data_IF_915582567640
#
_entry.id   IF_915582567640
#
_cell.length_a   1.000
_cell.length_b   1.000
_cell.length_c   1.000
_cell.angle_alpha   90.00
_cell.angle_beta   90.00
_cell.angle_gamma   90.00
#
_symmetry.space_group_name_H-M   'P 1'
#
loop_
_entity.id
_entity.type
_entity.pdbx_description
1 polymer ?
#
# COMPACT_ATOMS: atom_id res chain seq x y z
N UNK A 1 9.42 -10.38 -26.14
CA UNK A 1 10.31 -9.14 -25.90
C UNK A 1 8.52 -8.04 -25.57
N UNK A 2 7.48 -8.02 -26.26
CA UNK A 2 6.70 -7.47 -25.78
C UNK A 2 5.93 -7.52 -24.25
N UNK A 3 6.25 -8.56 -23.68
CA UNK A 3 5.62 -8.34 -22.44
C UNK A 3 7.02 -7.83 -21.43
N UNK A 4 8.04 -8.10 -21.80
CA UNK A 4 8.78 -7.16 -20.58
C UNK A 4 8.61 -5.53 -20.89
N UNK A 5 8.69 -5.04 -22.28
CA UNK A 5 7.91 -3.52 -22.43
C UNK A 5 6.46 -2.90 -21.53
N UNK A 6 5.77 -4.31 -21.96
CA UNK A 6 3.99 -3.83 -20.76
C UNK A 6 4.70 -4.22 -19.49
N UNK A 7 5.89 -4.88 -18.76
CA UNK A 7 5.94 -4.78 -17.91
C UNK A 7 6.49 -3.38 -17.33
N UNK A 8 7.63 -3.25 -18.00
CA UNK A 8 8.33 -1.95 -17.78
C UNK A 8 7.11 -0.47 -17.98
N UNK A 9 6.86 -0.77 -18.41
CA UNK A 9 5.39 0.32 -18.70
C UNK A 9 4.23 0.42 -17.46
N UNK A 10 3.86 -0.62 -17.02
CA UNK A 10 3.49 -0.51 -15.52
C UNK A 10 4.28 -0.27 -14.54
N UNK A 11 5.86 -0.82 -14.69
CA UNK A 11 6.64 0.01 -13.53
C UNK A 11 7.09 1.16 -13.65
N UNK A 12 6.94 1.54 -14.87
CA UNK A 12 7.37 3.18 -14.93
C UNK A 12 6.22 3.95 -14.95
N UNK A 13 4.98 3.66 -15.14
CA UNK A 13 3.75 4.62 -14.49
C UNK A 13 3.54 4.52 -13.54
N UNK A 14 3.72 3.06 -11.95
CA UNK A 14 3.97 3.13 -10.83
C UNK A 14 5.18 3.98 -10.36
N UNK A 15 5.79 4.08 -10.92
CA UNK A 15 7.19 4.97 -10.45
C UNK A 15 7.10 6.67 -11.27
N UNK A 16 6.35 6.90 -11.59
CA UNK A 16 5.85 8.44 -12.11
C UNK A 16 4.76 8.88 -10.96
N UNK A 17 3.21 7.87 -11.39
CA UNK A 17 2.35 8.09 -10.06
C UNK A 17 2.97 8.76 -8.31
N UNK A 18 3.90 7.03 -7.93
CA UNK A 18 4.74 7.58 -6.80
C UNK A 18 5.15 8.56 -6.84
N UNK A 19 6.04 8.98 -7.32
CA UNK A 19 6.74 10.27 -7.77
C UNK A 19 6.24 11.92 -7.38
N UNK A 20 4.98 11.61 -8.52
CA UNK A 20 3.59 12.49 -8.02
C UNK A 20 3.43 12.39 -6.87
N UNK A 21 2.69 11.81 -6.68
CA UNK A 21 2.49 11.96 -4.86
C UNK A 21 3.21 11.92 -3.70
N UNK A 22 4.32 12.11 -3.95
CA UNK A 22 5.27 12.35 -3.03
C UNK A 22 5.69 13.81 -2.62
N UNK A 23 6.31 14.08 -4.24
CA UNK A 23 6.39 15.55 -4.38
C UNK A 23 5.29 16.72 -3.87
N UNK A 24 3.86 16.19 -4.06
CA UNK A 24 2.63 16.45 -3.78
C UNK A 24 2.79 16.94 -1.87
N UNK A 25 2.74 15.63 -1.25
CA UNK A 25 2.21 15.30 0.04
C UNK A 25 3.74 15.78 0.86
N UNK A 26 4.61 16.50 -0.27
CA UNK A 26 5.94 16.92 0.70
C UNK A 26 5.85 16.11 2.45
N UNK A 27 5.88 17.06 3.39
CA UNK A 27 6.38 16.20 4.55
C UNK A 27 5.09 15.41 5.43
N UNK A 28 3.87 15.41 4.88
CA UNK A 28 3.01 14.98 5.04
C UNK A 28 2.92 13.35 5.23
N UNK A 29 2.82 12.65 5.82
CA UNK A 29 2.81 11.05 5.87
C UNK A 29 0.86 10.94 5.22
N UNK A 30 1.39 10.46 3.66
CA UNK A 30 0.21 10.43 2.73
C UNK A 30 0.52 8.52 2.80
N UNK A 31 -1.25 8.12 3.23
CA UNK A 31 -2.05 6.49 2.71
C UNK A 31 -2.17 6.37 1.72
N UNK A 32 -2.08 5.91 0.64
CA UNK A 32 -2.45 5.70 -0.94
C UNK A 32 -4.22 5.07 -0.14
N UNK A 33 -5.46 5.52 -1.28
CA UNK A 33 -6.62 5.25 -0.62
C UNK A 33 -6.91 4.25 -1.93
N UNK A 34 -8.06 3.49 -1.81
CA UNK A 34 -8.42 2.45 -2.42
C UNK A 34 -8.82 3.04 -4.13
N UNK A 35 -9.26 4.57 -4.00
CA UNK A 35 -9.66 5.56 -5.25
C UNK A 35 -7.59 5.16 -6.21
N UNK A 36 -6.66 5.54 -5.64
CA UNK A 36 -5.73 5.24 -5.54
C UNK A 36 -5.63 4.47 -6.61
N UNK A 37 -5.46 3.64 -5.85
CA UNK A 37 -5.60 1.89 -7.42
C UNK A 37 -6.43 2.10 -8.32
N UNK A 38 -7.41 2.65 -8.20
CA UNK A 38 -8.37 2.93 -9.57
C UNK A 38 -7.62 3.52 -10.61
N UNK A 39 -6.71 4.64 -10.40
CA UNK A 39 -6.58 5.56 -10.77
C UNK A 39 -4.90 4.95 -11.49
N UNK A 40 -4.32 4.69 -10.89
CA UNK A 40 -3.58 3.52 -11.36
C UNK A 40 -3.81 2.82 -12.32
N UNK A 41 -4.61 2.03 -11.98
CA UNK A 41 -5.21 0.73 -13.32
C UNK A 41 -5.48 1.78 -14.36
N UNK A 42 -6.27 2.64 -14.07
CA UNK A 42 -7.16 3.59 -15.41
C UNK A 42 -5.87 3.83 -16.15
N UNK A 43 -4.76 4.44 -15.47
CA UNK A 43 -3.39 4.93 -16.28
C UNK A 43 -2.74 3.77 -16.89
N UNK A 44 -2.71 2.78 -16.58
CA UNK A 44 -2.39 1.84 -16.80
C UNK A 44 -3.18 1.25 -18.17
N UNK A 45 -4.71 1.27 -18.34
CA UNK A 45 -5.33 1.35 -19.86
C UNK A 45 -5.24 2.50 -20.44
N UNK A 46 -4.94 3.29 -20.09
CA UNK A 46 -4.22 4.55 -20.82
C UNK A 46 -3.62 4.26 -21.79
N UNK A 47 -2.34 3.93 -21.01
CA UNK A 47 -1.01 3.80 -21.85
C UNK A 47 -1.21 2.83 -22.67
N UNK A 48 -1.68 1.75 -22.03
CA UNK A 48 -1.78 0.47 -23.06
C UNK A 48 -2.51 0.92 -24.77
N UNK A 49 -3.66 1.79 -24.30
CA UNK A 49 -4.43 2.41 -25.31
C UNK A 49 -3.60 2.95 -26.42
N UNK A 50 -2.78 3.73 -25.30
CA UNK A 50 -2.29 5.52 -26.56
C UNK A 50 -0.53 4.64 -27.04
N UNK A 51 -0.38 3.39 -26.72
CA UNK A 51 0.79 2.33 -26.94
C UNK A 51 1.19 2.64 -28.58
N UNK A 52 0.07 1.76 -29.52
CA UNK A 52 -0.10 1.63 -30.67
C UNK A 52 0.32 2.96 -31.43
N UNK A 53 -0.11 4.31 -30.98
CA UNK A 53 -0.33 5.09 -32.08
C UNK A 53 1.27 6.34 -31.33
N UNK A 54 2.30 5.63 -30.67
CA UNK A 54 3.23 6.40 -30.55
C UNK A 54 4.89 5.97 -30.98
N UNK A 55 5.91 6.49 -30.95
CA UNK A 55 7.22 5.58 -30.89
C UNK A 55 7.59 5.25 -29.32
N UNK A 56 8.58 4.33 -29.86
CA UNK A 56 8.80 3.66 -28.32
C UNK A 56 9.30 4.20 -27.34
N UNK A 57 10.12 5.70 -27.81
CA UNK A 57 10.65 6.30 -26.50
C UNK A 57 9.74 7.37 -26.10
N UNK A 58 8.68 7.75 -26.89
CA UNK A 58 7.85 8.67 -26.72
C UNK A 58 6.76 8.28 -25.91
N UNK A 59 5.83 6.74 -25.97
CA UNK A 59 5.44 6.65 -25.13
C UNK A 59 6.02 6.53 -23.09
N UNK A 60 7.52 6.26 -23.12
CA UNK A 60 7.87 5.82 -22.13
C UNK A 60 7.92 7.53 -20.86
N UNK A 61 8.41 8.64 -21.86
CA UNK A 61 8.27 9.87 -21.48
C UNK A 61 6.74 10.32 -21.22
N UNK A 62 6.07 10.10 -22.10
CA UNK A 62 4.26 10.21 -22.04
C UNK A 62 4.08 9.92 -20.41
N UNK A 63 4.06 8.28 -20.40
CA UNK A 63 3.66 7.35 -19.35
C UNK A 63 4.43 7.78 -18.64
N UNK A 64 5.38 8.20 -18.35
CA UNK A 64 5.60 9.01 -16.73
C UNK A 64 5.61 10.22 -16.22
N UNK A 65 5.46 11.13 -17.67
CA UNK A 65 4.92 12.56 -17.20
C UNK A 65 3.47 12.73 -16.90
N UNK A 66 2.68 11.69 -17.69
CA UNK A 66 0.89 11.81 -17.31
C UNK A 66 1.15 11.23 -15.81
N UNK A 67 1.53 9.91 -15.47
CA UNK A 67 1.33 9.31 -14.28
C UNK A 67 1.61 10.31 -13.10
N UNK A 68 3.48 11.19 -13.48
CA UNK A 68 3.93 11.92 -12.24
C UNK A 68 2.42 13.49 -12.14
N UNK A 69 2.46 14.00 -13.15
CA UNK A 69 1.31 14.85 -13.41
C UNK A 69 -0.39 14.48 -12.57
N UNK A 70 -0.58 13.52 -12.74
CA UNK A 70 -2.20 13.00 -12.08
C UNK A 70 -1.54 12.65 -10.97
N UNK A 71 -0.94 11.80 -10.54
CA UNK A 71 -0.57 11.80 -8.57
C UNK A 71 -0.09 12.91 -8.19
N UNK A 72 0.58 14.15 -8.87
CA UNK A 72 0.36 15.29 -8.34
C UNK A 72 -0.80 16.06 -8.02
N UNK A 73 -1.69 16.40 -8.75
CA UNK A 73 -2.97 17.34 -8.97
C UNK A 73 -3.65 16.56 -8.24
N UNK A 74 -3.93 15.06 -7.90
CA UNK A 74 -4.72 14.41 -7.75
C UNK A 74 -4.12 14.39 -5.96
N UNK A 75 -3.14 14.05 -5.57
CA UNK A 75 -2.69 14.91 -4.01
C UNK A 75 -2.71 15.66 -3.85
N UNK A 76 -2.01 17.08 -4.71
CA UNK A 76 -2.32 18.46 -4.33
C UNK A 76 -4.03 18.52 -4.32
N UNK A 77 -4.90 18.18 -4.72
CA UNK A 77 -6.58 18.22 -4.79
C UNK A 77 -6.85 18.04 -3.64
N UNK A 78 -6.56 16.93 -3.00
CA UNK A 78 -6.70 15.75 -2.00
C UNK A 78 -6.49 17.01 -0.20
N UNK A 79 -4.93 17.46 -0.54
CA UNK A 79 -4.26 18.19 0.29
C UNK A 79 -4.76 19.88 0.83
N UNK A 80 -5.62 20.65 0.01
CA UNK A 80 -5.92 21.48 -0.61
C UNK A 80 -7.42 21.31 0.79
N UNK A 81 -8.02 20.04 1.13
CA UNK A 81 -9.01 20.03 2.04
C UNK A 81 -8.63 19.15 3.58
N UNK A 82 -7.29 18.92 3.67
CA UNK A 82 -6.76 18.45 5.05
C UNK A 82 -6.56 19.42 5.98
N UNK A 83 -7.35 19.50 6.95
CA UNK A 83 -6.99 20.25 8.14
C UNK A 83 -5.75 19.96 8.86
N UNK A 84 -5.07 21.41 9.39
CA UNK A 84 -4.09 21.29 9.73
C UNK A 84 -4.08 20.66 11.37
N UNK A 85 -4.88 19.99 11.69
CA UNK A 85 -5.11 19.35 13.28
C UNK A 85 -4.58 18.08 13.94
N UNK A 86 -4.00 17.38 12.34
CA UNK A 86 -3.61 16.50 12.65
C UNK A 86 -1.73 16.06 12.38
N UNK A 87 -1.34 17.42 12.63
CA UNK A 87 0.34 17.46 13.32
C UNK A 87 0.26 17.58 14.86
N UNK A 88 0.77 16.39 15.02
CA UNK A 88 0.97 16.12 16.84
C UNK A 88 2.41 17.19 16.78
N UNK A 89 2.15 18.29 17.74
CA UNK A 89 3.07 19.19 18.41
C UNK A 89 4.18 18.72 18.53
N UNK A 90 5.52 19.28 17.46
CA UNK A 90 6.86 18.96 18.05
C UNK A 90 7.27 18.78 19.62
N UNK A 91 6.40 19.62 20.63
CA UNK A 91 6.49 19.31 21.77
C UNK A 91 5.92 18.35 22.64
N UNK A 92 5.26 17.28 21.86
CA UNK A 92 4.23 15.96 22.19
C UNK A 92 5.26 14.76 21.74
N UNK A 93 6.17 15.36 21.13
CA UNK A 93 6.88 13.72 20.50
C UNK A 93 7.73 13.69 21.95
N UNK A 94 8.20 11.95 21.75
CA UNK A 94 9.02 11.66 22.71
C UNK A 94 10.06 12.22 22.65
N UNK A 95 10.84 12.16 23.13
CA UNK A 95 12.91 12.46 23.32
C UNK A 95 13.51 11.99 22.79
N UNK A 96 13.34 10.93 22.39
CA UNK A 96 13.79 10.11 21.58
C UNK A 96 13.81 10.34 20.01
N UNK A 97 12.64 10.70 19.58
CA UNK A 97 12.06 11.30 18.47
C UNK A 97 12.46 12.79 18.04
N UNK A 98 12.99 13.84 19.20
CA UNK A 98 13.43 14.90 18.85
C UNK A 98 15.15 14.98 18.49
N UNK A 99 15.66 14.13 19.25
CA UNK A 99 16.99 14.11 19.59
C UNK A 99 17.79 13.74 17.94
N UNK A 100 16.82 12.73 17.11
CA UNK A 100 17.53 12.59 15.56
C UNK A 100 17.54 13.47 14.53
N UNK A 101 17.25 14.77 15.26
CA UNK A 101 17.07 16.10 14.27
C UNK A 101 18.65 16.65 14.27
N UNK A 102 19.28 16.81 15.62
CA UNK A 102 20.34 17.83 15.70
C UNK A 102 21.82 17.24 15.53
N UNK A 103 21.70 16.46 15.16
CA UNK A 103 23.43 15.89 14.28
C UNK A 103 23.46 17.01 13.18
N UNK A 104 24.09 17.80 13.26
CA UNK A 104 24.67 19.22 12.38
C UNK A 104 25.52 18.05 11.63
N UNK A 105 25.65 17.55 10.99
CA UNK A 105 26.83 16.85 10.23
C UNK A 105 27.12 17.76 8.99
N UNK A 106 27.89 18.72 9.58
CA UNK A 106 29.27 19.61 8.58
C UNK A 106 30.16 18.26 7.66
N UNK A 107 29.48 18.45 6.62
CA UNK A 107 30.47 17.61 5.87
C UNK A 107 29.95 17.21 3.92
N UNK A 108 30.51 18.00 2.98
CA UNK A 108 29.87 17.56 1.92
C UNK A 108 28.22 18.05 1.22
N UNK A 109 28.30 18.69 0.13
CA UNK A 109 26.89 18.60 -0.28
C UNK A 109 26.59 17.52 -0.91
N UNK A 110 27.12 16.55 -1.74
CA UNK A 110 26.97 15.13 -1.79
C UNK A 110 25.85 14.71 -0.82
N UNK A 111 26.39 14.44 0.82
CA UNK A 111 26.48 13.70 1.56
C UNK A 111 24.36 14.38 1.99
N UNK A 112 24.71 15.55 1.80
CA UNK A 112 22.90 16.74 2.06
C UNK A 112 22.42 16.10 0.51
N UNK A 113 22.98 15.92 -0.11
CA UNK A 113 21.94 15.47 -1.68
C UNK A 113 21.59 14.26 -1.49
N UNK A 114 22.59 13.43 -0.93
CA UNK A 114 22.32 11.69 -0.63
C UNK A 114 21.37 11.57 0.60
N UNK A 115 21.20 12.04 1.58
CA UNK A 115 20.05 12.63 2.84
C UNK A 115 19.04 12.40 2.27
N UNK A 116 18.53 14.00 1.32
CA UNK A 116 17.36 14.24 0.83
C UNK A 116 16.65 13.15 -0.27
N UNK A 117 17.66 12.47 -1.31
CA UNK A 117 17.20 11.12 -2.04
C UNK A 117 16.95 10.11 -1.17
N UNK A 118 17.77 9.81 -0.10
CA UNK A 118 16.90 8.70 0.89
C UNK A 118 15.74 8.76 1.15
N UNK A 119 15.70 9.77 1.86
CA UNK A 119 14.01 10.56 2.28
C UNK A 119 13.30 10.56 1.26
N UNK A 120 13.44 10.76 0.13
CA UNK A 120 12.53 10.83 -0.98
C UNK A 120 12.25 9.51 -1.19
N UNK A 121 13.33 8.54 -1.65
CA UNK A 121 13.00 7.09 -2.35
C UNK A 121 12.10 6.44 -1.11
N UNK A 122 12.47 6.32 0.09
CA UNK A 122 12.00 6.08 1.31
C UNK A 122 10.24 6.47 1.31
N UNK A 123 9.83 7.16 1.11
CA UNK A 123 8.69 7.85 0.81
C UNK A 123 8.12 7.34 -0.55
N UNK A 124 9.06 7.28 -1.17
CA UNK A 124 8.06 7.09 -2.70
C UNK A 124 7.97 5.28 -2.74
N UNK A 125 9.08 4.73 -2.39
CA UNK A 125 9.02 3.46 -1.77
C UNK A 125 7.79 2.91 -1.29
N UNK A 126 7.49 3.63 -0.23
CA UNK A 126 6.09 3.16 0.97
C UNK A 126 4.55 3.48 0.11
N UNK A 127 4.76 4.44 -0.68
CA UNK A 127 3.66 4.53 -1.52
C UNK A 127 3.14 3.28 -2.52
N UNK A 128 4.55 3.14 -3.06
CA UNK A 128 4.46 2.08 -4.47
C UNK A 128 4.40 0.62 -3.30
N UNK A 129 5.07 -0.03 -2.37
CA UNK A 129 5.07 -0.77 -1.62
C UNK A 129 3.61 -0.92 -1.21
N UNK A 130 2.67 0.11 -0.50
CA UNK A 130 1.43 0.04 -0.23
C UNK A 130 0.39 -0.31 -1.70
N UNK A 131 0.47 0.31 -2.73
CA UNK A 131 -0.40 0.05 -4.29
C UNK A 131 0.49 -1.47 -4.83
N UNK A 132 1.15 -2.11 -4.55
CA UNK A 132 1.89 -3.19 -4.67
C UNK A 132 1.18 -4.32 -3.84
N UNK A 133 1.18 -4.01 -2.91
CA UNK A 133 0.14 -4.42 -1.79
C UNK A 133 -1.33 -4.91 -2.17
N UNK A 134 -1.66 -3.46 -2.64
CA UNK A 134 -3.09 -3.04 -2.84
C UNK A 134 -3.55 -4.27 -3.89
N UNK A 135 -2.73 -4.36 -5.09
CA UNK A 135 -3.12 -4.86 -6.09
C UNK A 135 -3.00 -6.63 -5.79
N UNK A 136 -1.97 -7.23 -5.12
CA UNK A 136 -1.47 -8.51 -4.29
C UNK A 136 -2.92 -8.93 -4.22
N UNK A 137 -3.09 -7.92 -3.19
CA UNK A 137 -4.92 -8.42 -2.42
C UNK A 137 -5.87 -8.57 -3.00
N UNK A 138 -6.05 -7.73 -4.38
CA UNK A 138 -7.12 -7.54 -5.39
C UNK A 138 -7.14 -8.50 -6.27
N UNK A 139 -6.06 -8.98 -6.80
CA UNK A 139 -5.43 -10.16 -7.70
C UNK A 139 -5.57 -11.43 -7.42
N UNK A 140 -4.70 -11.57 -6.20
CA UNK A 140 -4.19 -12.96 -5.66
C UNK A 140 -5.18 -13.26 -4.77
N UNK A 141 -5.51 -12.60 -3.62
CA UNK A 141 -6.08 -13.26 -2.31
C UNK A 141 -7.39 -12.98 -2.22
N UNK A 142 -8.45 -11.73 -2.95
CA UNK A 142 -9.53 -11.71 -2.87
C UNK A 142 -10.02 -13.14 -4.32
N UNK A 143 -9.78 -13.29 -5.20
CA UNK A 143 -10.56 -14.16 -6.06
C UNK A 143 -9.84 -15.60 -5.27
N UNK A 144 -8.80 -16.03 -4.38
CA UNK A 144 -8.94 -17.17 -3.58
C UNK A 144 -9.68 -16.85 -2.02
N UNK A 145 -9.94 -16.04 -1.60
CA UNK A 145 -10.74 -16.11 -0.76
C UNK A 145 -12.69 -16.70 -1.18
N UNK A 146 -12.42 -15.69 -2.42
CA UNK A 146 -14.08 -16.29 -3.17
C UNK A 146 -13.91 -17.33 -3.14
N UNK A 147 -13.00 -17.90 -3.72
CA UNK A 147 -13.09 -19.67 -4.33
C UNK A 147 -13.35 -20.35 -3.02
N UNK A 148 -12.56 -20.16 -1.85
CA UNK A 148 -12.32 -20.93 -0.36
C UNK A 148 -13.68 -20.44 0.33
N UNK A 149 -14.49 -19.18 0.08
CA UNK A 149 -15.90 -19.05 0.33
C UNK A 149 -16.90 -19.92 -0.14
N UNK A 150 -16.49 -20.26 -1.62
CA UNK A 150 -18.01 -20.66 -2.61
C UNK A 150 -17.21 -22.31 -2.21
N UNK A 151 -16.66 -22.49 -2.05
CA UNK A 151 -16.34 -24.01 -1.71
C UNK A 151 -16.00 -25.03 -0.93
N UNK A 152 -15.48 -23.80 0.16
CA UNK A 152 -15.11 -24.38 1.61
C UNK A 152 -16.25 -23.58 2.54
N UNK A 153 -16.67 -24.13 3.61
CA UNK A 153 -17.25 -23.67 4.89
C UNK A 153 -16.62 -24.29 6.15
N UNK A 154 -15.61 -23.97 6.01
CA UNK A 154 -14.55 -24.40 7.47
C UNK A 154 -15.45 -24.04 8.67
N UNK A 155 -16.03 -23.14 8.40
CA UNK A 155 -16.89 -22.58 9.65
C UNK A 155 -18.55 -23.50 9.91
N UNK A 156 -18.36 -24.14 9.29
CA UNK A 156 -20.06 -24.24 8.98
C UNK A 156 -21.20 -23.66 9.38
N UNK A 157 -20.99 -22.43 9.09
CA UNK A 157 -21.99 -21.22 8.90
C UNK A 157 -22.94 -21.28 8.04
N UNK A 158 -23.02 -21.96 6.87
CA UNK A 158 -24.21 -22.17 5.77
C UNK A 158 -25.18 -23.44 6.41
N UNK A 159 -24.64 -24.32 7.70
CA UNK A 159 -25.65 -25.07 7.99
C UNK A 159 -26.85 -24.27 8.80
N UNK A 160 -27.64 -25.08 8.82
CA UNK A 160 -28.89 -24.31 9.46
C UNK A 160 -28.54 -23.88 11.43
N UNK A 161 -29.26 -22.79 11.82
CA UNK A 161 -29.25 -22.69 13.15
C UNK A 161 -29.93 -23.91 14.41
N UNK A 162 -30.22 -25.04 13.57
CA UNK A 162 -31.56 -26.38 14.37
C UNK A 162 -29.79 -26.94 14.78
N UNK A 163 -28.93 -26.78 14.56
CA UNK A 163 -27.59 -27.66 14.57
C UNK A 163 -26.29 -27.26 15.56
N UNK A 164 -26.30 -27.01 16.80
CA UNK A 164 -25.45 -26.61 17.77
C UNK A 164 -24.11 -27.09 16.74
N UNK A 165 -23.59 -26.76 17.27
CA UNK A 165 -21.84 -26.64 16.50
C UNK A 165 -20.72 -26.88 17.95
N UNK A 166 -21.69 -26.81 19.01
CA UNK A 166 -21.04 -27.50 20.27
C UNK A 166 -20.96 -29.22 19.95
N UNK A 167 -19.48 -29.63 20.30
CA UNK A 167 -19.06 -30.74 19.97
C UNK A 167 -18.92 -31.15 21.79
N UNK A 168 -19.54 -32.48 21.64
CA UNK A 168 -20.27 -32.83 23.12
C UNK A 168 -18.74 -33.09 23.64
N UNK A 169 -17.97 -32.75 24.40
CA UNK A 169 -17.17 -32.92 25.32
C UNK A 169 -17.35 -34.71 26.05
N UNK A 170 -16.21 -35.28 26.00
CA UNK A 170 -16.52 -36.76 26.10
C UNK A 170 -16.37 -36.34 27.63
N UNK A 171 -17.13 -36.83 28.50
CA UNK A 171 -17.17 -36.97 29.85
C UNK A 171 -15.81 -37.64 30.44
N UNK A 172 -15.12 -36.41 31.04
CA UNK A 172 -13.43 -37.31 31.30
C UNK A 172 -14.06 -37.64 32.70
N UNK A 173 -13.34 -39.07 32.82
CA UNK A 173 -13.34 -40.19 34.15
C UNK A 173 -13.89 -39.35 35.34
N UNK A 174 -15.40 -39.41 36.33
CA UNK A 174 -15.89 -39.16 37.42
C UNK A 174 -15.05 -39.67 38.52
N UNK A 175 -14.11 -39.50 38.12
CA UNK A 175 -12.77 -40.15 39.38
C UNK A 175 -12.14 -38.89 39.59
N UNK A 176 -11.85 -38.73 40.84
CA UNK A 176 -11.54 -37.60 41.88
C UNK A 176 -9.83 -37.32 41.48
N UNK A 177 -9.25 -38.67 40.99
CA UNK A 177 -8.17 -38.61 40.25
C UNK A 177 -8.11 -37.36 38.73
N UNK A 178 -9.01 -37.45 37.83
CA UNK A 178 -9.89 -36.92 36.86
C UNK A 178 -9.78 -35.97 37.12
N UNK A 179 -10.78 -35.17 38.08
CA UNK A 179 -10.79 -34.16 38.52
C UNK A 179 -9.57 -33.39 39.18
N UNK A 180 -8.30 -33.82 39.68
CA UNK A 180 -6.80 -33.12 39.48
C UNK A 180 -6.17 -32.89 38.50
N UNK A 181 -6.30 -33.37 37.39
CA UNK A 181 -5.65 -33.22 36.26
C UNK A 181 -6.63 -31.77 35.82
N UNK A 182 -7.66 -31.52 36.05
CA UNK A 182 -8.37 -30.10 35.23
C UNK A 182 -7.96 -29.02 35.74
N UNK A 183 -7.21 -28.60 37.06
CA UNK A 183 -6.70 -27.47 37.38
C UNK A 183 -5.42 -27.14 37.48
#
# INVERSE_FOLDING_TARGET
MEILRAIVLILLTMVGYSSGVTLAARERAFLPKFLDLIVVALLWVAVFWLRPQMGRWAILGVALLLSLVVGYLLTAVRMRHVDDTAVIPKSELPEHAREKGDTAVSGNIFRRGWRKWEHFAGKMGNVQGRLLMGYFYFIVVTPFGIIVRLFSDPLNIKKRPEQSDWHPKEPTDLTIEGAREQG
#
